data_IF_471988642599
#
_entry.id   IF_471988642599
#
_cell.length_a   1.000
_cell.length_b   1.000
_cell.length_c   1.000
_cell.angle_alpha   90.00
_cell.angle_beta   90.00
_cell.angle_gamma   90.00
#
_symmetry.space_group_name_H-M   'P 1'
#
loop_
_entity.id
_entity.type
_entity.pdbx_description
1 polymer ?
#
# COMPACT_ATOMS: atom_id res chain seq x y z
N UNK A 1 -12.28 7.74 47.36
CA UNK A 1 -12.86 6.54 48.25
C UNK A 1 -12.06 4.72 48.01
N UNK A 2 -12.05 4.60 46.63
CA UNK A 2 -11.18 3.65 46.53
C UNK A 2 -10.13 2.76 46.81
N UNK A 3 -9.27 4.41 46.63
CA UNK A 3 -7.73 4.16 46.91
C UNK A 3 -7.46 4.98 48.21
N UNK A 4 -8.25 5.15 49.24
CA UNK A 4 -8.05 5.38 50.34
C UNK A 4 -7.24 4.30 51.30
N UNK A 5 -7.62 3.08 50.96
CA UNK A 5 -7.40 1.98 52.31
C UNK A 5 -5.59 1.81 51.87
N UNK A 6 -5.48 1.27 50.73
CA UNK A 6 -4.02 1.33 50.42
C UNK A 6 -2.52 2.54 50.37
N UNK A 7 -3.33 3.66 50.85
CA UNK A 7 -2.43 5.06 50.74
C UNK A 7 -2.13 5.00 52.31
N UNK A 8 -3.18 4.97 53.06
CA UNK A 8 -3.32 5.25 55.07
C UNK A 8 -2.26 3.61 55.27
N UNK A 9 -2.24 2.95 54.56
CA UNK A 9 -1.26 1.61 54.97
C UNK A 9 0.46 1.99 54.21
N UNK A 10 0.39 2.85 53.70
CA UNK A 10 2.28 3.54 53.22
C UNK A 10 2.09 4.66 54.30
N UNK A 11 1.29 5.20 54.87
CA UNK A 11 1.70 6.83 55.99
C UNK A 11 1.77 8.00 55.03
N UNK A 12 1.37 7.89 54.01
CA UNK A 12 1.37 9.31 52.65
C UNK A 12 0.32 10.57 53.52
N UNK A 13 1.19 11.25 53.69
CA UNK A 13 0.45 12.62 53.92
C UNK A 13 -0.73 12.91 53.44
N UNK A 14 -2.40 12.95 53.98
CA UNK A 14 -3.34 13.47 53.04
C UNK A 14 -3.63 14.19 51.97
N UNK A 15 -2.95 15.30 51.91
CA UNK A 15 -2.09 16.58 51.01
C UNK A 15 -1.65 16.22 49.19
N UNK A 16 -1.35 14.54 49.49
CA UNK A 16 -0.13 14.20 48.90
C UNK A 16 -1.28 12.58 47.76
N UNK A 17 -2.04 12.25 49.03
CA UNK A 17 -2.77 11.17 48.26
C UNK A 17 -3.23 11.56 47.21
N UNK A 18 -4.37 12.46 47.22
CA UNK A 18 -4.95 12.85 45.82
C UNK A 18 -4.07 13.43 44.45
N UNK A 19 -2.89 13.85 44.84
CA UNK A 19 -2.34 14.17 43.58
C UNK A 19 -1.15 12.90 42.93
N UNK A 20 -1.24 11.74 44.25
CA UNK A 20 -0.40 10.57 43.46
C UNK A 20 -1.65 9.70 42.78
N UNK A 21 -2.64 9.46 43.26
CA UNK A 21 -4.30 8.93 42.99
C UNK A 21 -4.36 9.45 41.58
N UNK A 22 -4.10 10.47 41.13
CA UNK A 22 -4.34 11.25 39.82
C UNK A 22 -3.45 11.01 38.78
N UNK A 23 -2.06 11.19 39.18
CA UNK A 23 -0.91 10.64 38.31
C UNK A 23 -0.94 8.90 38.14
N UNK A 24 -1.13 8.47 39.01
CA UNK A 24 -1.70 6.77 38.85
C UNK A 24 -2.52 6.31 37.65
N UNK A 25 -4.10 7.05 37.96
CA UNK A 25 -4.88 7.03 37.12
C UNK A 25 -4.60 7.84 36.13
N UNK A 26 -4.18 8.84 35.82
CA UNK A 26 -3.85 9.29 34.34
C UNK A 26 -2.88 8.50 33.24
N UNK A 27 -1.94 8.22 34.23
CA UNK A 27 -0.80 7.29 33.61
C UNK A 27 -1.22 5.96 33.21
N UNK A 28 -2.25 5.10 33.68
CA UNK A 28 -3.10 4.05 33.87
C UNK A 28 -3.73 4.19 32.37
N UNK A 29 -4.89 5.37 32.36
CA UNK A 29 -5.80 6.19 31.59
C UNK A 29 -4.68 6.01 30.07
N UNK A 30 -3.46 7.06 30.17
CA UNK A 30 -3.07 6.98 28.89
C UNK A 30 -2.71 5.66 28.56
N UNK A 31 -2.00 4.77 29.16
CA UNK A 31 -1.29 4.02 28.73
C UNK A 31 -2.10 2.67 28.06
N UNK A 32 -3.79 2.26 28.81
CA UNK A 32 -4.24 1.60 28.30
C UNK A 32 -5.03 2.20 27.28
N UNK A 33 -5.12 3.55 26.24
CA UNK A 33 -5.72 4.57 25.86
C UNK A 33 -4.39 4.15 24.52
N UNK A 34 -3.41 4.16 24.93
CA UNK A 34 -2.02 4.32 23.35
C UNK A 34 -2.28 2.54 23.32
N UNK A 35 -2.41 1.39 24.04
CA UNK A 35 -1.84 0.27 24.49
C UNK A 35 -3.50 -0.23 23.01
N UNK A 36 -4.64 0.17 23.80
CA UNK A 36 -5.69 -0.58 22.95
C UNK A 36 -5.98 0.40 21.66
N UNK A 37 -5.52 1.53 21.78
CA UNK A 37 -6.25 2.43 20.37
C UNK A 37 -5.10 2.66 19.27
N UNK A 38 -4.18 2.50 19.68
CA UNK A 38 -2.44 2.75 18.52
C UNK A 38 -2.00 1.14 18.74
N UNK A 39 -1.03 0.86 19.70
CA UNK A 39 -0.32 -0.24 19.49
C UNK A 39 -0.66 -1.76 19.01
N UNK A 40 -1.79 -2.22 19.97
CA UNK A 40 -2.60 -3.00 19.26
C UNK A 40 -3.08 -3.36 17.66
N UNK A 41 -3.97 -2.34 17.31
CA UNK A 41 -4.37 -2.73 16.03
C UNK A 41 -3.08 -2.39 15.35
N UNK A 42 -2.31 -1.10 15.08
CA UNK A 42 -1.22 -1.25 14.65
C UNK A 42 -0.64 -2.61 14.64
N UNK A 43 0.01 -2.99 15.90
CA UNK A 43 0.21 -4.24 15.32
C UNK A 43 -0.21 -5.49 14.66
N UNK A 44 -1.57 -5.68 15.05
CA UNK A 44 -2.73 -6.60 14.30
C UNK A 44 -2.32 -6.13 12.84
N UNK A 45 -2.34 -5.17 12.19
CA UNK A 45 -2.19 -4.55 11.03
C UNK A 45 -0.87 -4.97 10.08
N UNK A 46 0.10 -4.90 10.90
CA UNK A 46 1.74 -5.44 10.74
C UNK A 46 2.21 -6.69 10.50
N UNK A 47 0.83 -7.90 11.15
CA UNK A 47 0.82 -8.66 11.26
C UNK A 47 0.32 -9.83 10.10
N UNK A 48 -1.15 -9.14 9.74
CA UNK A 48 -1.61 -9.48 8.67
C UNK A 48 -1.47 -8.37 7.70
N UNK A 49 -0.82 -7.87 7.57
CA UNK A 49 -0.91 -6.66 5.87
C UNK A 49 -1.86 -7.11 4.62
N UNK A 50 -2.41 -8.24 4.72
CA UNK A 50 -3.23 -8.28 3.32
C UNK A 50 -4.63 -8.33 3.94
N UNK A 51 -5.09 -9.10 4.73
CA UNK A 51 -6.17 -8.81 5.13
C UNK A 51 -6.64 -7.45 5.69
N UNK A 52 -5.48 -6.79 6.62
CA UNK A 52 -5.71 -5.19 6.95
C UNK A 52 -5.84 -4.16 5.69
N UNK A 53 -5.03 -4.44 4.49
CA UNK A 53 -5.28 -3.67 3.53
C UNK A 53 -6.57 -3.77 2.60
N UNK A 54 -6.86 -5.27 2.57
CA UNK A 54 -8.66 -5.52 2.40
C UNK A 54 -9.48 -5.06 3.16
N UNK A 55 -9.77 -4.90 4.41
CA UNK A 55 -10.13 -4.15 5.04
C UNK A 55 -10.61 -2.41 5.52
N UNK A 56 -9.42 -2.08 5.42
CA UNK A 56 -8.71 -0.20 5.50
C UNK A 56 -8.93 -0.15 4.38
N UNK A 57 -8.48 -0.69 3.04
CA UNK A 57 -8.11 0.09 1.68
C UNK A 57 -9.47 0.31 1.40
N UNK A 58 -10.74 0.12 1.33
CA UNK A 58 -12.02 1.17 0.79
C UNK A 58 -12.21 2.52 1.89
N UNK A 59 -12.12 2.44 2.89
CA UNK A 59 -12.39 3.35 4.15
C UNK A 59 -11.01 4.85 3.75
N UNK A 60 -9.47 4.31 3.19
CA UNK A 60 -8.90 4.91 3.28
C UNK A 60 -8.74 5.64 1.95
N UNK A 61 -9.73 4.60 0.96
CA UNK A 61 -9.57 5.40 -0.69
C UNK A 61 -10.73 6.21 -0.71
N UNK A 62 -11.48 5.71 0.18
CA UNK A 62 -13.08 7.13 0.58
C UNK A 62 -12.44 8.00 1.07
N UNK A 63 -11.82 8.39 1.92
CA UNK A 63 -11.45 9.42 2.76
C UNK A 63 -10.21 10.54 1.63
N UNK A 64 -9.34 9.50 1.33
CA UNK A 64 -8.27 10.05 0.33
C UNK A 64 -9.22 10.94 -0.91
N UNK A 65 -10.23 10.17 -1.33
CA UNK A 65 -11.22 10.76 -2.68
C UNK A 65 -11.83 12.07 -1.75
N UNK A 66 -12.04 12.21 -0.92
CA UNK A 66 -12.71 13.05 0.04
C UNK A 66 -11.87 14.50 0.39
N UNK A 67 -10.64 14.37 0.21
CA UNK A 67 -9.25 15.06 0.65
C UNK A 67 -8.49 15.41 -0.78
N UNK A 68 -8.55 14.97 -1.75
CA UNK A 68 -8.48 15.44 -3.23
C UNK A 68 -8.74 16.55 -3.41
N UNK A 69 -9.73 17.29 -3.18
CA UNK A 69 -9.71 18.59 -3.89
C UNK A 69 -8.63 19.55 -2.44
N UNK A 70 -8.74 19.22 -1.07
CA UNK A 70 -7.85 19.65 -0.42
C UNK A 70 -6.59 19.48 -1.27
N UNK A 71 -5.96 18.42 -0.94
CA UNK A 71 -4.39 17.81 -2.09
C UNK A 71 -4.41 18.51 -3.20
N UNK A 72 -5.25 18.85 -4.37
CA UNK A 72 -4.99 19.65 -5.33
C UNK A 72 -4.97 20.65 -5.03
N UNK A 73 -5.27 22.07 -4.03
CA UNK A 73 -5.66 23.09 -3.69
C UNK A 73 -3.95 23.70 -3.34
N UNK A 74 -3.47 22.80 -2.52
CA UNK A 74 -2.28 22.68 -1.68
C UNK A 74 -1.24 22.82 -2.87
N UNK A 75 -1.42 21.68 -3.86
CA UNK A 75 -0.53 21.65 -4.95
C UNK A 75 -0.17 22.83 -5.39
N UNK A 76 -1.70 23.38 -6.29
CA UNK A 76 -1.35 24.16 -7.14
C UNK A 76 -1.21 25.47 -6.04
N UNK A 77 -1.41 25.98 -5.17
CA UNK A 77 -0.77 27.02 -4.27
C UNK A 77 0.83 26.85 -4.39
N UNK A 78 1.43 25.78 -3.89
CA UNK A 78 2.74 25.28 -4.05
C UNK A 78 3.54 25.26 -5.42
N UNK A 79 3.13 24.85 -6.24
CA UNK A 79 2.99 25.21 -7.84
C UNK A 79 3.08 26.32 -8.26
N UNK A 80 2.25 27.39 -7.80
CA UNK A 80 2.05 28.51 -8.15
C UNK A 80 3.30 29.62 -7.58
N UNK A 81 3.65 29.55 -6.35
CA UNK A 81 4.73 29.77 -5.50
C UNK A 81 6.56 29.39 -6.23
N UNK A 82 6.44 28.34 -6.56
CA UNK A 82 7.51 28.22 -7.38
C UNK A 82 7.55 28.64 -8.52
N UNK A 83 6.50 28.84 -9.12
CA UNK A 83 6.31 29.73 -10.93
C UNK A 83 6.80 30.98 -10.64
N UNK A 84 6.42 31.81 -9.06
CA UNK A 84 6.82 32.92 -9.09
C UNK A 84 8.16 33.49 -9.19
N UNK A 85 9.04 32.07 -8.25
CA UNK A 85 10.45 31.91 -7.89
C UNK A 85 10.99 31.31 -9.30
N UNK A 86 10.76 31.14 -10.06
CA UNK A 86 11.45 30.76 -11.63
C UNK A 86 11.99 29.04 -11.54
N UNK A 87 11.64 28.49 -10.21
CA UNK A 87 11.83 26.89 -10.35
C UNK A 87 10.82 26.04 -11.14
N UNK A 88 10.79 25.27 -11.38
CA UNK A 88 10.68 24.68 -12.78
C UNK A 88 9.67 23.25 -11.59
N UNK A 89 8.33 23.53 -11.40
CA UNK A 89 7.24 22.60 -10.51
C UNK A 89 7.90 21.12 -11.17
N UNK A 90 7.85 20.04 -10.81
CA UNK A 90 8.37 18.65 -10.82
C UNK A 90 7.01 18.18 -10.19
N UNK A 91 6.11 17.51 -11.12
CA UNK A 91 5.36 16.82 -10.67
C UNK A 91 5.88 15.45 -10.60
N UNK A 92 5.71 15.30 -9.49
CA UNK A 92 6.13 13.90 -9.21
C UNK A 92 4.69 13.03 -8.77
N UNK A 93 4.05 12.72 -9.75
CA UNK A 93 3.20 11.81 -10.25
C UNK A 93 3.62 10.04 -9.91
N UNK A 94 3.73 10.24 -9.08
CA UNK A 94 4.46 8.53 -8.51
C UNK A 94 3.89 7.75 -9.50
N UNK A 95 4.56 6.80 -10.44
CA UNK A 95 5.27 6.02 -10.61
C UNK A 95 5.73 5.24 -9.52
N UNK A 96 6.00 4.98 -8.08
CA UNK A 96 6.73 4.72 -6.94
C UNK A 96 7.85 3.68 -7.45
N UNK A 97 7.57 3.03 -8.90
CA UNK A 97 8.51 1.88 -9.19
C UNK A 97 8.32 2.07 -10.90
N UNK A 98 9.94 1.94 -11.54
CA UNK A 98 10.00 1.75 -12.83
C UNK A 98 9.28 0.37 -13.65
N UNK A 99 9.50 0.25 -14.08
CA UNK A 99 8.89 -1.32 -15.24
C UNK A 99 10.16 -2.45 -14.89
N UNK A 100 11.66 -1.52 -14.70
CA UNK A 100 12.47 -2.34 -14.28
C UNK A 100 12.47 -2.27 -12.59
N UNK A 101 12.01 -1.94 -11.53
CA UNK A 101 11.96 -1.82 -10.47
C UNK A 101 11.10 -2.60 -10.06
N UNK A 102 10.12 -3.23 -10.72
CA UNK A 102 8.79 -3.93 -10.88
C UNK A 102 9.51 -5.09 -10.87
N UNK A 103 10.21 -5.53 -11.88
CA UNK A 103 10.33 -7.19 -12.40
C UNK A 103 11.62 -7.14 -11.46
N UNK A 104 12.59 -6.35 -10.78
CA UNK A 104 13.48 -6.90 -9.70
C UNK A 104 12.79 -6.89 -7.95
N UNK A 105 11.80 -6.38 -8.19
CA UNK A 105 10.86 -6.44 -6.51
C UNK A 105 9.96 -7.96 -6.66
N UNK A 106 9.71 -8.54 -8.19
CA UNK A 106 8.99 -9.55 -8.10
C UNK A 106 10.29 -10.41 -8.40
N UNK A 107 11.02 -10.26 -9.01
CA UNK A 107 12.49 -11.45 -8.37
C UNK A 107 13.06 -11.27 -6.90
N UNK A 108 13.04 -10.30 -6.18
CA UNK A 108 13.11 -10.68 -4.73
C UNK A 108 12.49 -10.83 -4.42
N UNK A 109 10.86 -11.40 -4.61
CA UNK A 109 9.60 -11.79 -3.49
C UNK A 109 9.65 -13.27 -3.84
N UNK A 110 9.90 -13.32 -5.19
CA UNK A 110 10.39 -14.98 -5.65
C UNK A 110 11.32 -15.48 -4.82
N UNK A 111 12.68 -14.72 -4.75
CA UNK A 111 13.81 -15.32 -3.77
C UNK A 111 13.51 -15.39 -2.15
N UNK A 112 12.73 -14.49 -1.78
CA UNK A 112 12.42 -14.51 -0.52
C UNK A 112 11.61 -15.62 -0.44
N UNK A 113 11.17 -16.07 -0.98
CA UNK A 113 9.97 -17.16 -0.92
C UNK A 113 8.51 -16.39 -0.71
N UNK A 114 8.35 -15.52 -0.50
CA UNK A 114 7.07 -14.76 -0.26
C UNK A 114 5.84 -15.06 -1.24
N UNK A 115 6.75 -15.29 -3.03
CA UNK A 115 5.56 -16.02 -4.21
C UNK A 115 5.50 -17.40 -4.21
N UNK A 116 4.53 -17.75 -4.33
CA UNK A 116 4.92 -19.25 -5.06
C UNK A 116 5.36 -19.38 -6.40
N UNK A 117 6.17 -20.51 -6.14
CA UNK A 117 6.97 -20.24 -7.86
C UNK A 117 5.88 -20.36 -9.10
N UNK A 118 4.90 -20.49 -9.18
CA UNK A 118 4.05 -20.92 -10.38
C UNK A 118 3.29 -19.51 -10.45
N UNK A 119 3.10 -18.46 -9.07
CA UNK A 119 2.87 -17.03 -9.14
C UNK A 119 4.21 -15.95 -9.70
N UNK A 120 5.14 -16.34 -8.93
CA UNK A 120 6.42 -15.63 -9.51
C UNK A 120 6.50 -15.89 -11.09
N UNK A 121 6.31 -16.92 -11.64
CA UNK A 121 6.52 -17.07 -13.10
C UNK A 121 5.53 -16.15 -13.90
N UNK A 122 4.16 -16.01 -13.41
CA UNK A 122 3.18 -15.91 -14.08
C UNK A 122 3.26 -14.39 -13.78
N UNK A 123 3.42 -13.76 -12.80
CA UNK A 123 4.11 -12.07 -12.96
C UNK A 123 4.60 -12.00 -13.72
N UNK A 124 6.29 -12.37 -13.64
CA UNK A 124 7.00 -12.09 -14.78
C UNK A 124 6.69 -11.65 -16.35
N UNK A 125 5.85 -13.15 -16.65
CA UNK A 125 5.50 -13.00 -17.85
C UNK A 125 4.38 -11.79 -18.23
N UNK A 126 3.63 -11.65 -17.29
CA UNK A 126 2.39 -10.78 -17.69
C UNK A 126 3.27 -9.39 -17.36
N UNK A 127 4.74 -8.90 -16.96
CA UNK A 127 5.44 -7.77 -16.78
C UNK A 127 6.26 -7.62 -18.43
N UNK A 128 6.50 -8.82 -18.70
CA UNK A 128 7.32 -8.50 -19.82
C UNK A 128 6.76 -8.93 -21.24
N UNK A 129 5.11 -9.33 -21.33
CA UNK A 129 3.92 -9.46 -21.90
C UNK A 129 4.04 -7.83 -22.60
N UNK A 130 4.02 -6.75 -21.73
CA UNK A 130 3.69 -5.24 -22.46
C UNK A 130 5.25 -4.65 -23.02
N UNK A 131 6.15 -5.47 -23.20
CA UNK A 131 7.21 -4.72 -23.37
C UNK A 131 8.06 -5.59 -24.80
N UNK A 132 7.64 -6.79 -24.95
CA UNK A 132 7.68 -6.99 -26.13
C UNK A 132 7.33 -6.99 -27.38
N UNK A 133 8.41 -6.41 -28.57
CA UNK A 133 8.11 -6.36 -29.68
C UNK A 133 6.81 -6.99 -30.07
N UNK A 134 6.08 -6.72 -31.27
CA UNK A 134 5.16 -7.40 -31.87
C UNK A 134 5.60 -8.50 -32.97
N UNK A 135 6.96 -7.91 -33.18
CA UNK A 135 7.51 -8.90 -34.51
C UNK A 135 8.06 -10.19 -33.59
N UNK A 136 8.25 -10.54 -32.27
CA UNK A 136 8.81 -11.47 -31.08
C UNK A 136 7.72 -13.16 -31.68
N UNK A 137 6.10 -12.12 -31.38
CA UNK A 137 5.18 -12.92 -31.02
C UNK A 137 4.17 -13.52 -32.28
N UNK A 138 4.54 -12.39 -33.49
CA UNK A 138 4.14 -12.93 -34.64
C UNK A 138 4.68 -14.06 -35.11
N UNK A 139 4.06 -14.76 -36.19
CA UNK A 139 4.24 -16.19 -37.09
C UNK A 139 4.54 -15.50 -38.21
N UNK A 140 6.25 -15.66 -38.85
CA UNK A 140 6.57 -15.41 -40.16
C UNK A 140 5.87 -15.72 -41.02
N UNK A 141 5.37 -14.84 -41.76
CA UNK A 141 4.83 -15.14 -43.33
C UNK A 141 5.20 -15.85 -44.06
N UNK A 142 6.44 -16.63 -44.40
CA UNK A 142 6.45 -18.00 -44.83
C UNK A 142 6.46 -18.68 -43.86
N UNK A 143 5.87 -18.97 -42.81
CA UNK A 143 5.58 -20.31 -41.72
C UNK A 143 3.93 -19.83 -41.66
N UNK A 144 3.16 -18.97 -42.03
CA UNK A 144 1.71 -19.02 -42.63
C UNK A 144 1.49 -19.51 -43.74
N UNK A 145 0.09 -20.68 -42.83
CA UNK A 145 -0.63 -21.51 -43.74
C UNK A 145 -1.93 -20.85 -44.60
N UNK A 146 -1.32 -20.27 -45.59
CA UNK A 146 -2.25 -19.05 -46.36
C UNK A 146 -2.87 -20.02 -47.16
N UNK A 147 -4.14 -19.64 -47.76
CA UNK A 147 -5.19 -19.50 -49.06
C UNK A 147 -5.84 -18.94 -49.96
N UNK A 148 -5.81 -19.33 -51.07
CA UNK A 148 -6.26 -18.24 -51.82
C UNK A 148 -7.84 -17.70 -51.90
N UNK A 149 -7.90 -16.66 -52.40
CA UNK A 149 -8.99 -15.56 -52.37
C UNK A 149 -10.05 -16.20 -53.44
N UNK A 150 -11.38 -17.48 -53.18
CA UNK A 150 -11.76 -18.16 -53.81
C UNK A 150 -12.22 -19.33 -53.85
N UNK A 151 -11.05 -20.05 -52.10
CA UNK A 151 -11.02 -21.26 -52.19
C UNK A 151 -12.56 -21.72 -51.56
N UNK A 152 -12.81 -23.00 -52.27
CA UNK A 152 -14.19 -23.59 -51.42
C UNK A 152 -14.21 -24.47 -50.50
N UNK A 153 -14.94 -24.82 -49.80
CA UNK A 153 -14.79 -25.47 -48.47
C UNK A 153 -14.11 -27.34 -48.54
N UNK A 154 -14.45 -27.74 -49.84
CA UNK A 154 -14.01 -28.90 -50.01
C UNK A 154 -12.37 -29.01 -50.49
N UNK A 155 -11.78 -27.45 -51.16
CA UNK A 155 -10.79 -27.17 -51.23
C UNK A 155 -9.85 -27.18 -49.83
N UNK A 156 -10.21 -26.97 -48.75
CA UNK A 156 -9.69 -26.42 -48.02
C UNK A 156 -9.40 -27.87 -47.04
N UNK A 157 -10.58 -28.74 -46.95
CA UNK A 157 -10.39 -29.72 -46.88
C UNK A 157 -9.42 -31.20 -47.01
N UNK A 158 -8.42 -31.06 -47.77
CA UNK A 158 -7.42 -31.48 -48.32
C UNK A 158 -6.11 -30.97 -48.18
#
# INVERSE_FOLDING_TARGET
HLLEPPFDAVGVPDALVHPIAFVIALTLATYLHMLIGEMIPKNIALAAPVATALALGPSLVALTRALRPVIFGINAFANMLLRLLKVEPKDEVASVFTDDELVRLVEDSSDAGLLAPADGERLRDALELGTRPVGEVMVPLNRTVTVDLGITPQGLER
#
